data_IF_881267714102
#
_entry.id   IF_881267714102
#
_cell.length_a   1.000
_cell.length_b   1.000
_cell.length_c   1.000
_cell.angle_alpha   90.00
_cell.angle_beta   90.00
_cell.angle_gamma   90.00
#
_symmetry.space_group_name_H-M   'P 1'
#
loop_
_entity.id
_entity.type
_entity.pdbx_description
1 polymer ?
#
# COMPACT_ATOMS: atom_id res chain seq x y z
N UNK A 1 8.31 -17.19 -23.67
CA UNK A 1 8.42 -15.50 -24.33
C UNK A 1 7.76 -15.09 -22.49
N UNK A 2 8.04 -13.79 -22.49
CA UNK A 2 8.11 -13.65 -20.60
C UNK A 2 6.93 -12.87 -20.80
N UNK A 3 5.81 -13.40 -20.12
CA UNK A 3 4.75 -12.78 -19.55
C UNK A 3 5.11 -11.61 -18.20
N UNK A 4 6.60 -10.94 -17.54
CA UNK A 4 6.68 -10.16 -17.35
C UNK A 4 5.63 -9.06 -17.53
N UNK A 5 4.46 -9.41 -17.49
CA UNK A 5 3.60 -8.02 -18.04
C UNK A 5 2.78 -6.91 -16.80
N UNK A 6 3.75 -6.22 -16.71
CA UNK A 6 3.31 -4.99 -16.04
C UNK A 6 2.68 -5.16 -14.34
N UNK A 7 3.90 -5.48 -13.45
CA UNK A 7 3.59 -4.62 -12.60
C UNK A 7 3.55 -2.47 -12.39
N UNK A 8 2.29 -2.17 -12.47
CA UNK A 8 2.47 -1.06 -13.12
C UNK A 8 1.97 -0.47 -11.54
N UNK A 9 2.95 0.13 -10.98
CA UNK A 9 3.34 1.25 -9.76
C UNK A 9 1.63 1.82 -9.14
N UNK A 10 1.15 2.68 -10.28
CA UNK A 10 0.13 3.32 -10.54
C UNK A 10 -1.20 1.93 -9.76
N UNK A 11 -1.05 1.22 -10.95
CA UNK A 11 -2.56 0.39 -10.65
C UNK A 11 -2.29 -0.28 -8.83
N UNK A 12 -1.38 -1.15 -8.77
CA UNK A 12 -1.20 -1.59 -7.36
C UNK A 12 -1.54 -0.27 -6.14
N UNK A 13 -0.87 1.16 -6.51
CA UNK A 13 -1.00 2.25 -5.44
C UNK A 13 -2.66 2.52 -5.51
N UNK A 14 -3.72 2.30 -6.65
CA UNK A 14 -4.73 2.29 -6.99
C UNK A 14 -5.32 1.32 -6.21
N UNK A 15 -5.33 0.20 -6.47
CA UNK A 15 -6.06 -0.94 -5.42
C UNK A 15 -5.32 -1.06 -4.41
N UNK A 16 -4.39 -0.81 -3.82
CA UNK A 16 -4.04 0.12 -2.14
C UNK A 16 -5.05 0.83 -1.94
N UNK A 17 -5.01 1.72 -2.47
CA UNK A 17 -5.99 3.34 -2.12
C UNK A 17 -7.11 3.18 -1.56
N UNK A 18 -7.83 2.49 -3.33
CA UNK A 18 -9.48 1.14 -2.80
C UNK A 18 -9.85 0.50 -1.44
N UNK A 19 -8.41 -0.70 -1.15
CA UNK A 19 -8.56 -1.58 -0.09
C UNK A 19 -8.17 -0.71 1.59
N UNK A 20 -7.76 0.03 1.34
CA UNK A 20 -7.61 1.10 2.55
C UNK A 20 -8.85 1.96 3.03
N UNK A 21 -9.54 2.77 1.47
CA UNK A 21 -10.59 3.50 1.58
C UNK A 21 -11.58 2.78 2.09
N UNK A 22 -11.70 1.12 1.45
CA UNK A 22 -12.92 0.01 2.13
C UNK A 22 -12.94 0.02 3.28
N UNK A 23 -11.76 -0.40 3.99
CA UNK A 23 -11.28 -0.65 5.45
C UNK A 23 -11.29 0.49 6.45
N UNK A 24 -11.27 1.83 6.29
CA UNK A 24 -10.88 2.83 7.25
C UNK A 24 -12.80 3.92 6.99
N UNK A 25 -12.79 3.61 5.79
CA UNK A 25 -13.78 4.64 5.58
C UNK A 25 -13.21 5.95 5.12
N UNK A 26 -12.11 6.30 5.05
CA UNK A 26 -11.26 7.66 4.54
C UNK A 26 -10.62 7.63 3.13
N UNK A 27 -10.67 8.21 2.68
CA UNK A 27 -9.54 8.86 1.96
C UNK A 27 -8.47 8.56 1.83
N UNK A 28 -7.66 7.90 1.03
CA UNK A 28 -5.84 7.27 1.54
C UNK A 28 -5.17 7.93 -0.17
N UNK A 29 -4.35 7.96 0.07
CA UNK A 29 -2.95 8.56 -1.16
C UNK A 29 -2.27 7.20 -1.12
N UNK A 30 -1.56 6.53 -1.72
CA UNK A 30 -0.57 6.22 -2.08
C UNK A 30 0.52 6.60 -2.90
N UNK A 31 1.91 6.75 -1.92
CA UNK A 31 3.17 7.66 -2.48
C UNK A 31 3.66 6.69 -3.88
N UNK A 32 3.38 6.87 -4.99
CA UNK A 32 3.88 5.87 -5.68
C UNK A 32 5.16 5.60 -6.09
N UNK A 33 6.38 6.64 -5.71
CA UNK A 33 7.76 6.89 -6.01
C UNK A 33 7.88 6.04 -4.63
N UNK A 34 7.21 5.44 -3.81
CA UNK A 34 7.52 4.50 -2.68
C UNK A 34 7.05 3.05 -3.20
N UNK A 35 6.80 2.23 -4.25
CA UNK A 35 6.26 1.01 -4.57
C UNK A 35 7.73 0.22 -4.86
N UNK A 36 7.79 -0.80 -3.80
CA UNK A 36 9.05 -1.95 -4.28
C UNK A 36 8.21 -3.13 -4.63
N UNK A 37 8.70 -3.79 -6.12
CA UNK A 37 8.23 -5.21 -5.49
C UNK A 37 9.38 -5.85 -5.40
N UNK A 38 9.51 -7.04 -4.49
CA UNK A 38 10.40 -7.82 -4.28
C UNK A 38 9.83 -9.09 -4.92
N UNK A 39 9.91 -9.50 -6.04
CA UNK A 39 10.14 -10.29 -6.89
C UNK A 39 10.10 -11.73 -6.35
N UNK A 40 11.21 -12.06 -5.28
CA UNK A 40 11.58 -13.31 -5.12
C UNK A 40 10.87 -13.80 -3.94
N UNK A 41 10.09 -12.70 -2.95
CA UNK A 41 9.09 -12.96 -2.42
C UNK A 41 7.71 -12.97 -2.34
N UNK A 42 7.36 -12.71 -3.86
CA UNK A 42 6.10 -12.18 -3.87
C UNK A 42 5.54 -10.95 -3.37
N UNK A 43 6.16 -9.98 -2.77
CA UNK A 43 5.30 -9.05 -2.26
C UNK A 43 5.71 -7.45 -2.49
N UNK A 44 4.50 -6.64 -2.94
CA UNK A 44 4.34 -5.59 -2.70
C UNK A 44 4.85 -4.65 -1.72
N UNK A 45 5.68 -3.70 -1.31
CA UNK A 45 5.81 -2.50 0.03
C UNK A 45 5.84 -1.23 -0.61
N UNK A 46 4.59 -0.47 -0.19
CA UNK A 46 4.44 0.67 -0.18
C UNK A 46 4.14 1.69 0.51
N UNK A 47 4.27 2.81 0.74
CA UNK A 47 3.51 3.79 1.80
C UNK A 47 2.79 4.61 0.98
N UNK A 48 1.80 4.81 2.02
CA UNK A 48 -0.02 5.90 2.10
C UNK A 48 0.16 6.83 3.27
N UNK A 49 -0.57 7.67 3.17
CA UNK A 49 -1.01 8.52 4.36
C UNK A 49 -2.86 8.89 4.01
N UNK A 50 -3.53 8.68 5.23
CA UNK A 50 -4.84 9.49 4.68
C UNK A 50 -4.81 11.34 4.54
N UNK A 51 -5.65 11.47 3.51
CA UNK A 51 -5.79 12.82 3.04
C UNK A 51 -5.95 13.90 4.16
N UNK A 52 -6.89 13.72 4.95
CA UNK A 52 -7.09 14.13 6.57
C UNK A 52 -5.85 14.74 7.14
N UNK A 53 -4.58 13.73 6.77
CA UNK A 53 -2.98 13.77 7.83
C UNK A 53 -2.07 13.20 7.22
N UNK A 54 -1.94 14.26 6.09
CA UNK A 54 -0.55 13.68 4.92
C UNK A 54 0.66 13.39 5.96
N UNK A 55 0.44 13.67 7.25
CA UNK A 55 2.42 13.46 7.62
C UNK A 55 2.17 12.47 8.72
N UNK A 56 1.07 11.59 8.62
CA UNK A 56 0.71 10.24 8.84
C UNK A 56 0.79 9.28 7.71
N UNK A 57 2.22 9.28 7.50
CA UNK A 57 3.06 8.15 7.05
C UNK A 57 3.07 6.68 7.05
N UNK A 58 2.38 5.79 6.71
CA UNK A 58 2.44 4.00 6.73
C UNK A 58 3.04 3.19 5.82
N UNK A 59 2.95 2.09 6.10
CA UNK A 59 3.45 0.94 5.41
C UNK A 59 2.25 0.32 4.90
N UNK A 60 2.59 -0.16 3.65
CA UNK A 60 1.57 -1.49 3.21
C UNK A 60 2.28 -2.30 2.57
N UNK A 61 2.25 -3.73 2.96
CA UNK A 61 2.95 -4.80 2.08
C UNK A 61 1.58 -5.85 1.59
N UNK A 62 1.85 -6.14 0.68
CA UNK A 62 0.83 -6.37 -0.18
C UNK A 62 1.38 -7.77 -0.33
N UNK A 63 0.88 -9.02 0.14
CA UNK A 63 1.56 -10.69 -0.40
C UNK A 63 0.76 -11.09 -2.08
N UNK A 64 1.63 -11.42 -2.95
CA UNK A 64 0.76 -11.61 -4.10
C UNK A 64 0.84 -13.25 -4.10
N UNK A 65 0.94 -14.15 -2.85
CA UNK A 65 0.67 -15.61 -2.92
C UNK A 65 -1.44 -16.29 -4.03
N UNK A 66 -1.95 -17.30 -3.50
CA UNK A 66 -3.03 -17.53 -4.17
C UNK A 66 -3.91 -16.44 -4.47
N UNK A 67 -3.85 -15.62 -3.28
CA UNK A 67 -5.12 -14.28 -3.23
C UNK A 67 -4.01 -13.41 -2.41
N UNK A 68 -4.31 -12.14 -3.14
CA UNK A 68 -3.86 -10.67 -2.51
C UNK A 68 -3.85 -10.12 -1.16
N UNK A 69 -3.34 -10.60 -0.40
CA UNK A 69 -3.45 -9.84 0.89
C UNK A 69 -2.79 -8.45 1.62
N UNK A 70 -3.75 -7.51 1.81
CA UNK A 70 -2.56 -6.17 2.24
C UNK A 70 -2.71 -6.39 3.85
N UNK A 71 -1.25 -5.97 3.80
CA UNK A 71 -1.07 -5.75 5.41
C UNK A 71 -0.72 -4.25 6.12
N UNK A 72 -1.72 -3.16 6.43
CA UNK A 72 -1.42 -2.04 7.10
C UNK A 72 -1.20 -1.90 8.02
N UNK A 73 -0.03 -1.25 8.45
CA UNK A 73 0.21 -0.45 9.99
C UNK A 73 -0.81 0.85 10.41
N UNK A 74 -1.66 1.28 9.69
CA UNK A 74 -2.10 2.35 9.79
C UNK A 74 -2.54 3.14 11.13
N UNK A 75 -3.11 1.78 11.65
CA UNK A 75 -3.64 2.08 13.29
C UNK A 75 -2.87 2.41 13.97
N UNK A 76 -1.96 1.56 14.20
CA UNK A 76 -0.63 1.34 14.76
C UNK A 76 -0.09 2.90 15.04
N UNK A 77 0.62 3.23 13.76
CA UNK A 77 0.51 4.95 13.43
C UNK A 77 0.29 5.66 13.67
N UNK A 78 -1.33 5.50 13.53
CA UNK A 78 -2.29 6.77 14.27
C UNK A 78 -2.23 7.02 15.76
N UNK A 79 -1.98 5.71 16.38
CA UNK A 79 -2.48 5.92 17.67
C UNK A 79 -0.89 6.12 18.89
N UNK A 80 0.39 5.97 17.72
CA UNK A 80 1.59 6.45 18.49
C UNK A 80 1.67 8.16 18.51
N UNK A 81 1.00 8.84 17.38
CA UNK A 81 0.78 10.20 17.56
C UNK A 81 2.51 10.71 16.90
N UNK A 82 2.29 11.92 16.39
CA UNK A 82 3.28 12.57 16.11
C UNK A 82 4.95 12.61 17.19
N UNK A 83 5.63 12.57 16.90
CA UNK A 83 7.01 12.66 17.31
C UNK A 83 7.91 13.90 16.97
#
# INVERSE_FOLDING_TARGET
MFENLFYSEQKESRLAEEYLTKKYGKSFTVKTNTVLFKQTFGVSTMKAYPNDSPDTVFNIDVYHEKVRIYHDNYVLNRSFGPF
#
